data_IF_189284537414
#
_entry.id   IF_189284537414
#
_cell.length_a   1.000
_cell.length_b   1.000
_cell.length_c   1.000
_cell.angle_alpha   90.00
_cell.angle_beta   90.00
_cell.angle_gamma   90.00
#
_symmetry.space_group_name_H-M   'P 1'
#
loop_
_entity.id
_entity.type
_entity.pdbx_description
1 polymer ?
#
# COMPACT_ATOMS: atom_id res chain seq x y z
N UNK A 1 -16.38 42.77 -22.61
CA UNK A 1 -16.62 41.28 -21.75
C UNK A 1 -16.74 40.00 -22.71
N UNK A 2 -15.64 39.27 -22.58
CA UNK A 2 -15.53 38.04 -23.01
C UNK A 2 -14.96 37.11 -21.88
N UNK A 3 -15.79 36.19 -21.42
CA UNK A 3 -16.05 35.02 -20.98
C UNK A 3 -14.40 34.00 -20.34
N UNK A 4 -14.19 33.80 -19.21
CA UNK A 4 -12.63 33.10 -18.62
C UNK A 4 -14.00 31.63 -18.91
N UNK A 5 -12.50 30.74 -19.73
CA UNK A 5 -12.44 29.14 -19.82
C UNK A 5 -12.90 28.74 -18.50
N UNK A 6 -13.52 27.89 -17.70
CA UNK A 6 -12.91 27.40 -16.83
C UNK A 6 -12.38 25.70 -16.75
N UNK A 7 -11.32 25.60 -16.29
CA UNK A 7 -10.18 24.84 -16.54
C UNK A 7 -10.70 23.19 -16.11
N UNK A 8 -11.36 22.34 -16.81
CA UNK A 8 -11.79 20.86 -16.29
C UNK A 8 -10.43 20.29 -16.36
N UNK A 9 -10.31 20.44 -14.87
CA UNK A 9 -9.41 18.74 -14.33
C UNK A 9 -10.32 18.10 -14.83
N UNK A 10 -9.81 17.06 -16.00
CA UNK A 10 -10.54 15.47 -15.83
C UNK A 10 -9.11 14.60 -15.08
N UNK A 11 -9.70 14.00 -14.30
CA UNK A 11 -9.56 13.00 -13.36
C UNK A 11 -9.02 12.03 -14.56
N UNK A 12 -7.52 11.96 -14.64
CA UNK A 12 -7.80 10.87 -15.60
C UNK A 12 -6.87 9.55 -14.87
N UNK A 13 -8.10 8.74 -14.64
CA UNK A 13 -8.00 7.65 -13.99
C UNK A 13 -7.32 6.35 -15.05
N UNK A 14 -5.72 6.45 -14.73
CA UNK A 14 -5.43 5.59 -16.17
C UNK A 14 -5.27 4.51 -14.98
N UNK A 15 -5.92 3.18 -15.70
CA UNK A 15 -5.80 2.11 -15.12
C UNK A 15 -3.94 1.56 -15.41
N UNK A 16 -3.12 2.55 -15.14
CA UNK A 16 -1.62 2.04 -15.16
C UNK A 16 -1.67 0.34 -14.29
N UNK A 17 -1.10 -0.93 -15.19
CA UNK A 17 -0.67 -1.81 -14.10
C UNK A 17 0.59 -1.53 -13.33
N UNK A 18 0.43 -2.61 -12.31
CA UNK A 18 1.09 -2.31 -10.99
C UNK A 18 2.58 -1.89 -11.28
N UNK A 19 3.33 -2.55 -12.08
CA UNK A 19 4.57 -1.75 -12.28
C UNK A 19 4.99 -0.52 -12.66
N UNK A 20 3.88 0.08 -13.69
CA UNK A 20 4.28 1.37 -14.12
C UNK A 20 3.32 2.82 -12.89
N UNK A 21 2.10 2.54 -12.17
CA UNK A 21 1.98 2.99 -10.85
C UNK A 21 3.39 3.18 -10.09
N UNK A 22 3.73 1.56 -9.75
CA UNK A 22 5.08 1.81 -8.74
C UNK A 22 6.07 3.13 -8.72
N UNK A 23 6.46 3.15 -10.15
CA UNK A 23 7.89 3.99 -10.15
C UNK A 23 7.41 5.57 -10.09
N UNK A 24 6.24 6.04 -10.09
CA UNK A 24 5.95 7.25 -10.06
C UNK A 24 5.64 7.74 -8.51
N UNK A 25 5.05 6.89 -7.64
CA UNK A 25 4.39 7.38 -5.83
C UNK A 25 5.95 7.35 -5.35
N UNK A 26 5.78 8.54 -4.25
CA UNK A 26 6.46 8.30 -3.16
C UNK A 26 7.01 7.33 -2.40
N UNK A 27 8.04 6.95 -1.67
CA UNK A 27 8.83 5.89 -1.23
C UNK A 27 7.93 5.69 -0.32
N UNK A 28 7.60 6.81 1.22
CA UNK A 28 6.58 6.45 2.02
C UNK A 28 5.26 5.77 1.79
N UNK A 29 4.65 6.07 0.25
CA UNK A 29 3.33 5.50 -0.17
C UNK A 29 3.40 4.29 -0.42
N UNK A 30 4.51 3.81 -1.30
CA UNK A 30 4.87 2.42 -1.45
C UNK A 30 4.55 1.19 -0.40
N UNK A 31 5.04 2.02 0.80
CA UNK A 31 5.54 1.17 1.90
C UNK A 31 4.73 1.56 3.18
N UNK A 32 3.36 2.12 2.98
CA UNK A 32 2.43 2.38 3.64
C UNK A 32 1.58 1.41 2.51
N UNK A 33 1.43 1.09 1.72
CA UNK A 33 0.71 0.13 0.68
C UNK A 33 1.01 -1.50 1.26
N UNK A 34 2.15 -1.55 1.46
CA UNK A 34 2.82 -2.77 1.88
C UNK A 34 2.54 -3.40 2.52
N UNK A 35 2.38 -2.27 4.25
CA UNK A 35 2.15 -2.78 5.11
C UNK A 35 -0.02 -2.72 4.86
N UNK A 36 -0.25 -1.96 4.54
CA UNK A 36 -2.14 -2.37 4.19
C UNK A 36 -2.23 -3.99 3.73
N UNK A 37 -1.97 -4.21 2.55
CA UNK A 37 -1.66 -5.29 1.90
C UNK A 37 -1.32 -6.38 2.80
N UNK A 38 0.13 -6.37 3.94
CA UNK A 38 0.00 -7.76 4.82
C UNK A 38 -0.63 -7.44 5.60
N UNK A 39 -1.19 -6.76 5.95
CA UNK A 39 -2.71 -6.57 6.83
C UNK A 39 -3.55 -7.55 6.33
N UNK A 40 -4.30 -6.96 5.26
CA UNK A 40 -5.65 -7.37 4.89
C UNK A 40 -5.04 -9.03 4.35
N UNK A 41 -3.93 -9.38 4.08
CA UNK A 41 -3.64 -10.77 4.02
C UNK A 41 -3.58 -11.41 5.18
N UNK A 42 -3.23 -10.64 6.64
CA UNK A 42 -3.46 -11.90 7.35
C UNK A 42 -4.87 -11.54 8.17
N UNK A 43 -5.64 -10.54 7.37
CA UNK A 43 -7.00 -10.71 8.07
C UNK A 43 -7.52 -11.85 7.01
N UNK A 44 -7.44 -12.12 6.21
CA UNK A 44 -8.19 -12.75 4.81
C UNK A 44 -7.38 -14.63 5.49
N UNK A 45 -6.21 -14.71 5.82
CA UNK A 45 -5.52 -16.01 6.53
C UNK A 45 -6.64 -16.29 7.56
N UNK A 46 -7.15 -15.57 8.67
CA UNK A 46 -7.83 -15.80 10.12
C UNK A 46 -8.97 -16.18 9.49
N UNK A 47 -9.34 -15.55 8.56
CA UNK A 47 -10.94 -15.66 8.37
C UNK A 47 -11.05 -16.51 7.17
N UNK A 48 -10.12 -17.45 6.82
CA UNK A 48 -10.12 -19.24 6.33
C UNK A 48 -9.46 -19.89 7.19
N UNK A 49 -9.40 -19.50 8.79
CA UNK A 49 -8.61 -20.36 9.68
C UNK A 49 -7.36 -21.11 9.47
N UNK A 50 -6.40 -20.15 8.78
CA UNK A 50 -4.95 -20.24 8.62
C UNK A 50 -4.61 -20.63 10.47
N UNK A 51 -2.96 -20.96 10.17
CA UNK A 51 -1.97 -20.82 11.41
C UNK A 51 -2.57 -20.01 11.33
N UNK A 52 -2.33 -19.52 13.31
CA UNK A 52 -2.15 -18.22 13.96
C UNK A 52 -0.58 -17.73 13.92
N UNK A 53 0.08 -18.80 13.86
CA UNK A 53 1.86 -18.26 14.02
C UNK A 53 1.97 -17.20 12.45
N UNK A 54 1.65 -17.52 11.47
CA UNK A 54 2.07 -17.21 10.29
C UNK A 54 1.15 -16.42 10.36
N UNK A 55 0.08 -15.97 10.57
CA UNK A 55 -1.55 -14.78 10.64
C UNK A 55 -0.43 -13.94 11.08
N UNK A 56 0.20 -13.65 12.68
CA UNK A 56 1.05 -13.43 13.17
C UNK A 56 2.57 -12.66 12.77
N UNK A 57 3.08 -13.36 12.18
CA UNK A 57 4.12 -12.99 11.14
C UNK A 57 4.17 -12.06 9.95
N UNK A 58 2.85 -12.68 9.14
CA UNK A 58 2.31 -11.96 8.60
C UNK A 58 2.08 -10.09 9.12
N UNK A 59 1.50 -10.08 10.31
CA UNK A 59 1.00 -8.61 10.94
C UNK A 59 2.23 -8.17 11.17
N UNK A 60 3.00 -8.76 11.73
CA UNK A 60 4.77 -7.96 12.08
C UNK A 60 4.90 -7.68 11.04
N UNK A 61 5.41 -8.43 9.95
CA UNK A 61 5.80 -7.84 8.52
C UNK A 61 4.82 -6.35 8.27
N UNK A 62 3.36 -6.25 8.64
CA UNK A 62 2.64 -5.16 7.96
C UNK A 62 3.33 -4.05 8.97
N UNK A 63 3.43 -4.39 10.27
CA UNK A 63 3.87 -3.34 11.46
C UNK A 63 5.02 -2.49 10.59
N UNK A 64 5.83 -3.29 10.59
CA UNK A 64 7.43 -2.91 10.03
C UNK A 64 7.71 -2.26 8.96
N UNK A 65 6.54 -2.21 8.14
CA UNK A 65 6.63 -1.34 6.57
C UNK A 65 5.96 -0.33 7.56
N UNK A 66 4.72 -0.03 8.51
CA UNK A 66 4.86 1.03 9.12
C UNK A 66 5.29 2.06 9.39
N UNK A 67 6.47 1.30 10.33
CA UNK A 67 7.57 1.98 10.70
C UNK A 67 8.32 2.88 9.93
N UNK A 68 8.70 1.77 9.17
CA UNK A 68 9.87 2.40 7.94
C UNK A 68 8.71 3.83 6.54
N UNK A 69 7.34 3.41 6.62
CA UNK A 69 6.67 4.43 5.64
C UNK A 69 6.71 5.98 6.62
N UNK A 70 6.73 6.07 8.37
CA UNK A 70 7.12 7.14 9.12
C UNK A 70 8.29 7.80 8.51
N UNK A 71 9.52 7.13 9.10
CA UNK A 71 10.42 7.61 8.57
C UNK A 71 10.91 7.62 6.96
N UNK A 72 10.35 7.28 6.28
CA UNK A 72 10.21 7.18 4.58
C UNK A 72 9.66 9.00 4.20
N UNK A 73 8.70 8.88 5.25
CA UNK A 73 7.85 10.28 5.08
C UNK A 73 8.71 11.63 5.60
N UNK A 74 9.37 11.43 6.37
CA UNK A 74 10.13 12.23 7.41
C UNK A 74 11.59 12.95 6.31
N UNK A 75 11.48 11.96 5.99
CA UNK A 75 12.86 11.95 5.14
C UNK A 75 12.73 12.88 3.75
N UNK A 76 11.27 12.61 3.02
CA UNK A 76 10.53 13.50 1.90
C UNK A 76 10.36 14.64 2.15
N UNK A 77 10.10 14.98 3.68
CA UNK A 77 10.26 15.99 4.29
C UNK A 77 8.79 16.72 3.95
N UNK A 78 7.69 15.57 4.73
CA UNK A 78 6.31 15.35 4.77
C UNK A 78 6.29 15.82 6.80
N UNK A 79 5.80 17.29 6.84
CA UNK A 79 5.54 17.66 8.10
C UNK A 79 5.01 16.97 9.02
N UNK A 80 4.06 16.08 8.75
CA UNK A 80 3.38 15.19 10.07
C UNK A 80 3.12 13.92 9.27
N UNK A 81 4.77 13.23 9.33
CA UNK A 81 4.30 11.75 8.72
C UNK A 81 3.40 10.50 9.16
N UNK A 82 3.51 10.95 10.64
CA UNK A 82 2.35 9.77 11.66
C UNK A 82 0.99 9.87 10.73
N UNK A 83 0.29 11.63 10.77
CA UNK A 83 -0.81 11.45 10.06
C UNK A 83 -1.24 11.72 8.86
N UNK A 84 -0.09 11.48 8.26
CA UNK A 84 -0.05 11.39 6.60
C UNK A 84 -0.14 9.76 6.48
N UNK A 85 0.61 8.92 6.84
CA UNK A 85 0.51 7.27 6.82
C UNK A 85 -0.82 7.19 7.38
N UNK A 86 -1.56 7.81 8.34
CA UNK A 86 -2.34 6.97 9.40
C UNK A 86 -3.66 7.47 7.92
N UNK A 87 -3.61 8.59 7.31
CA UNK A 87 -4.55 8.71 6.81
C UNK A 87 -4.33 7.74 5.18
N UNK A 88 -3.36 7.84 4.95
CA UNK A 88 -2.85 7.09 3.90
C UNK A 88 -3.46 5.65 4.26
N UNK A 89 -3.17 4.82 5.03
CA UNK A 89 -3.52 3.33 5.38
C UNK A 89 -4.93 3.71 5.13
N UNK A 90 -5.71 4.39 5.94
CA UNK A 90 -7.72 4.28 6.00
C UNK A 90 -7.92 4.12 4.48
N UNK A 91 -7.19 4.84 3.85
CA UNK A 91 -7.83 5.21 1.88
C UNK A 91 -7.54 3.84 1.50
N UNK A 92 -6.62 3.63 1.32
CA UNK A 92 -5.75 2.22 1.11
C UNK A 92 -6.29 0.70 1.24
N UNK A 93 -6.55 0.54 2.94
CA UNK A 93 -7.39 -0.07 2.97
C UNK A 93 -8.74 -0.66 2.26
N UNK A 94 -9.38 0.51 2.12
CA UNK A 94 -10.88 0.20 2.04
C UNK A 94 -10.66 -0.16 0.07
N UNK A 95 -9.54 0.35 -0.41
CA UNK A 95 -9.23 -0.13 -1.53
C UNK A 95 -8.46 -1.33 -1.62
N UNK A 96 -8.17 -1.96 -1.09
CA UNK A 96 -7.13 -3.63 -0.90
C UNK A 96 -8.19 -4.45 -0.38
N UNK A 97 -9.38 -4.19 0.64
CA UNK A 97 -9.72 -5.04 1.26
C UNK A 97 -11.02 -5.05 -0.33
N UNK A 98 -11.49 -4.25 -1.14
CA UNK A 98 -12.22 -4.79 -2.53
C UNK A 98 -11.33 -5.46 -3.47
N UNK A 99 -9.99 -5.46 -3.54
CA UNK A 99 -9.30 -5.66 -4.60
C UNK A 99 -9.09 -7.16 -4.19
N UNK A 100 -8.72 -7.76 -2.45
CA UNK A 100 -8.77 -9.41 -2.21
C UNK A 100 -9.92 -9.92 -2.24
N UNK A 101 -11.24 -9.33 -2.40
CA UNK A 101 -12.60 -10.33 -2.44
C UNK A 101 -13.04 -10.43 -4.11
N UNK A 102 -11.90 -9.20 -4.92
CA UNK A 102 -11.95 -9.93 -6.07
C UNK A 102 -11.02 -10.53 -7.15
N UNK A 103 -12.16 -11.89 -7.63
CA UNK A 103 -10.77 -12.77 -8.03
C UNK A 103 -10.05 -13.11 -9.22
N UNK A 104 -10.84 -11.90 -10.06
CA UNK A 104 -10.27 -10.94 -11.27
C UNK A 104 -8.39 -10.81 -10.95
N UNK A 105 -8.44 -9.70 -10.11
CA UNK A 105 -7.20 -9.14 -9.58
C UNK A 105 -6.51 -10.18 -8.87
N UNK A 106 -6.00 -11.73 -8.47
CA UNK A 106 -5.35 -12.62 -7.93
C UNK A 106 -3.68 -12.64 -8.61
N UNK A 107 -4.20 -12.42 -9.80
CA UNK A 107 -2.37 -12.25 -10.53
C UNK A 107 -1.67 -10.91 -10.28
N UNK A 108 -2.15 -9.66 -10.68
CA UNK A 108 -2.04 -8.89 -9.67
C UNK A 108 -1.70 -8.53 -8.47
N UNK A 109 -2.43 -8.38 -7.65
CA UNK A 109 -2.62 -8.60 -6.31
C UNK A 109 -1.34 -9.56 -5.78
N UNK A 110 -1.29 -10.68 -6.46
CA UNK A 110 0.29 -11.10 -6.16
C UNK A 110 1.70 -10.59 -6.50
N UNK A 111 1.18 -10.07 -8.16
CA UNK A 111 2.40 -9.00 -8.29
C UNK A 111 2.63 -8.21 -7.38
N UNK A 112 1.72 -7.41 -6.56
CA UNK A 112 1.98 -6.41 -5.09
C UNK A 112 2.59 -7.03 -4.46
N UNK A 113 2.23 -8.80 -3.78
CA UNK A 113 3.08 -8.80 -2.70
C UNK A 113 4.26 -9.20 -2.88
N UNK A 114 4.64 -9.43 -4.50
CA UNK A 114 6.22 -9.98 -4.66
C UNK A 114 6.80 -8.38 -4.63
N UNK A 115 6.31 -7.80 -5.01
CA UNK A 115 6.95 -6.04 -5.08
C UNK A 115 7.47 -5.63 -3.71
N UNK A 116 6.30 -5.97 -2.91
CA UNK A 116 6.49 -5.53 -1.31
C UNK A 116 7.30 -6.70 -0.35
N UNK A 117 7.22 -7.36 -1.17
CA UNK A 117 8.86 -8.34 -0.73
C UNK A 117 9.78 -8.33 -0.85
N UNK A 118 10.08 -7.57 -2.05
CA UNK A 118 11.29 -7.07 -2.78
C UNK A 118 11.90 -5.61 -2.04
N UNK A 119 10.66 -4.96 -1.90
CA UNK A 119 10.82 -3.47 -1.59
C UNK A 119 11.58 -3.93 0.12
N UNK A 120 10.28 -4.72 0.82
CA UNK A 120 11.30 -5.03 2.26
C UNK A 120 12.58 -4.86 2.10
N UNK A 121 13.23 -6.34 1.60
CA UNK A 121 14.46 -6.48 1.19
C UNK A 121 15.12 -5.95 1.11
N UNK A 122 14.34 -4.96 0.27
CA UNK A 122 15.63 -3.54 -0.29
C UNK A 122 15.90 -2.56 0.71
N UNK A 123 15.29 -2.58 1.25
CA UNK A 123 15.10 -1.37 2.45
C UNK A 123 15.62 -2.40 3.91
N UNK A 124 16.18 -3.63 3.22
CA UNK A 124 16.62 -4.24 4.95
C UNK A 124 15.76 -4.78 6.15
N UNK A 125 14.85 -4.78 5.80
CA UNK A 125 13.65 -5.55 6.36
C UNK A 125 13.73 -6.83 6.33
N UNK A 126 13.49 -7.55 7.62
CA UNK A 126 13.30 -8.82 7.97
C UNK A 126 12.05 -8.97 8.02
N UNK A 127 11.31 -9.43 6.90
CA UNK A 127 10.21 -10.05 7.24
C UNK A 127 9.94 -11.50 7.50
N UNK A 128 9.33 -11.87 9.32
CA UNK A 128 9.64 -13.00 9.49
C UNK A 128 8.43 -13.77 8.97
#
# INVERSE_FOLDING_TARGET
>A
MPSRPTLISALVICFAGAADAQNRQPLSTSLTECSVIFTELAELRARRNKDQTTTDAVLASAALFVVEARDQAAMEGIKNPYKHIQSAQVRLSETWHVRFGNLALLNENKDWIDYCRALGKDRGLTLP
#
